data_IF_034584420943
#
_entry.id   IF_034584420943
#
_cell.length_a   1.000
_cell.length_b   1.000
_cell.length_c   1.000
_cell.angle_alpha   90.00
_cell.angle_beta   90.00
_cell.angle_gamma   90.00
#
_symmetry.space_group_name_H-M   'P 1'
#
loop_
_entity.id
_entity.type
_entity.pdbx_description
1 polymer ?
#
# COMPACT_ATOMS: atom_id res chain seq x y z
N UNK A 1 40.48 -56.54 -46.13
CA UNK A 1 39.79 -55.71 -45.38
C UNK A 1 40.64 -54.79 -45.16
N UNK A 2 40.55 -53.32 -45.96
CA UNK A 2 41.19 -52.26 -45.66
C UNK A 2 40.80 -50.79 -45.51
N UNK A 3 39.53 -50.83 -46.21
CA UNK A 3 38.31 -49.71 -46.67
C UNK A 3 37.24 -49.62 -45.52
N UNK A 4 37.33 -50.05 -44.54
CA UNK A 4 35.77 -50.62 -43.24
C UNK A 4 36.91 -49.67 -42.46
N UNK A 5 37.84 -49.87 -42.21
CA UNK A 5 38.50 -49.33 -40.73
C UNK A 5 38.39 -47.45 -40.91
N UNK A 6 38.63 -47.32 -41.97
CA UNK A 6 39.23 -45.63 -42.22
C UNK A 6 37.79 -44.82 -41.88
N UNK A 7 36.67 -45.25 -42.21
CA UNK A 7 35.05 -44.79 -42.04
C UNK A 7 34.73 -44.72 -40.18
N UNK A 8 35.05 -45.08 -39.69
CA UNK A 8 35.09 -45.34 -38.10
C UNK A 8 35.90 -43.82 -37.64
N UNK A 9 36.98 -43.85 -37.64
CA UNK A 9 37.95 -42.84 -37.18
C UNK A 9 37.81 -41.56 -37.39
N UNK A 10 36.62 -41.18 -38.58
CA UNK A 10 35.88 -39.90 -38.92
C UNK A 10 34.46 -39.66 -38.22
N UNK A 11 34.12 -40.25 -37.27
CA UNK A 11 32.82 -39.83 -36.53
C UNK A 11 33.54 -39.63 -35.21
N UNK A 12 34.60 -39.95 -34.75
CA UNK A 12 35.23 -39.92 -33.49
C UNK A 12 35.31 -38.62 -33.18
N UNK A 13 36.13 -37.88 -33.74
CA UNK A 13 37.03 -36.57 -34.04
C UNK A 13 35.78 -35.41 -34.09
N UNK A 14 34.74 -35.47 -34.46
CA UNK A 14 33.49 -34.52 -34.95
C UNK A 14 32.63 -34.48 -33.27
N UNK A 15 32.90 -35.40 -32.39
CA UNK A 15 32.53 -35.65 -31.01
C UNK A 15 33.09 -34.88 -29.90
N UNK A 16 33.99 -33.76 -30.21
CA UNK A 16 34.91 -33.21 -29.28
C UNK A 16 34.62 -32.03 -29.06
N UNK A 17 33.90 -31.21 -30.18
CA UNK A 17 34.18 -29.40 -30.11
C UNK A 17 32.50 -29.01 -29.76
N UNK A 18 31.79 -29.41 -28.87
CA UNK A 18 30.90 -28.85 -28.47
C UNK A 18 32.12 -27.56 -27.52
N UNK A 19 32.28 -26.85 -27.44
CA UNK A 19 32.67 -25.56 -26.70
C UNK A 19 31.41 -25.23 -26.37
N UNK A 20 30.93 -25.79 -24.77
CA UNK A 20 30.08 -25.30 -24.12
C UNK A 20 30.58 -23.55 -23.29
N UNK A 21 29.40 -22.45 -24.82
CA UNK A 21 29.48 -21.43 -24.69
C UNK A 21 28.04 -22.01 -23.06
N UNK A 22 29.10 -21.46 -22.12
CA UNK A 22 27.74 -21.33 -21.04
C UNK A 22 27.39 -19.96 -21.09
N UNK A 23 25.91 -19.94 -21.75
CA UNK A 23 24.79 -18.87 -21.79
C UNK A 23 25.07 -18.37 -20.15
N UNK A 24 25.88 -16.97 -19.78
CA UNK A 24 25.60 -16.78 -19.07
C UNK A 24 23.99 -16.68 -18.62
N UNK A 25 23.76 -17.80 -17.65
CA UNK A 25 22.18 -17.66 -17.40
C UNK A 25 21.88 -16.49 -16.25
N UNK A 26 21.29 -15.18 -16.90
CA UNK A 26 21.28 -13.92 -16.30
C UNK A 26 20.44 -14.06 -14.80
N UNK A 27 21.15 -14.96 -13.93
CA UNK A 27 20.25 -14.79 -12.97
C UNK A 27 20.17 -13.77 -11.83
N UNK A 28 20.46 -12.69 -12.56
CA UNK A 28 19.92 -11.47 -11.90
C UNK A 28 18.36 -11.49 -12.02
N UNK A 29 17.76 -12.03 -11.13
CA UNK A 29 16.06 -11.47 -10.94
C UNK A 29 16.57 -10.23 -10.20
N UNK A 30 15.93 -9.41 -11.36
CA UNK A 30 15.62 -7.75 -11.51
C UNK A 30 15.19 -7.91 -9.88
N UNK A 31 16.38 -6.72 -9.00
CA UNK A 31 15.95 -6.72 -8.32
C UNK A 31 14.90 -5.66 -7.81
N UNK A 32 13.95 -6.35 -7.27
CA UNK A 32 11.97 -5.53 -6.67
C UNK A 32 12.57 -4.10 -6.18
N UNK A 33 11.87 -3.21 -5.99
CA UNK A 33 11.75 -1.62 -5.61
C UNK A 33 12.81 -1.70 -4.07
N UNK A 34 12.28 -2.12 -3.49
CA UNK A 34 13.08 -2.17 -2.20
C UNK A 34 14.59 -2.76 -1.77
N UNK A 35 14.65 -4.04 -2.80
CA UNK A 35 16.18 -4.22 -2.84
C UNK A 35 16.65 -3.70 -3.67
N UNK A 36 16.36 -2.34 -4.47
CA UNK A 36 17.08 -1.42 -5.53
C UNK A 36 17.54 -0.60 -4.50
N UNK A 37 16.38 0.05 -3.60
CA UNK A 37 16.27 1.25 -2.61
C UNK A 37 17.51 0.72 -1.79
N UNK A 38 17.56 -0.41 -1.13
CA UNK A 38 18.72 -0.79 -0.07
C UNK A 38 20.18 -1.27 -1.20
N UNK A 39 20.22 -1.24 -1.93
CA UNK A 39 21.59 -1.28 -2.63
C UNK A 39 22.10 0.39 -2.52
N UNK A 40 21.14 1.11 -3.02
CA UNK A 40 21.67 2.65 -3.05
C UNK A 40 21.94 3.21 -1.68
N UNK A 41 21.20 2.81 -0.61
CA UNK A 41 21.30 3.22 0.20
C UNK A 41 22.35 2.37 1.31
N UNK A 42 22.84 1.78 0.71
CA UNK A 42 23.89 0.66 1.56
C UNK A 42 25.10 1.27 2.26
N UNK A 43 25.50 2.64 1.76
CA UNK A 43 26.64 3.17 2.58
C UNK A 43 25.95 4.54 3.36
N UNK A 44 24.72 4.31 3.60
CA UNK A 44 23.86 5.86 4.51
C UNK A 44 23.68 4.53 5.61
N UNK A 45 24.48 5.60 6.61
CA UNK A 45 24.17 4.95 8.30
C UNK A 45 22.80 5.56 8.43
N UNK A 46 21.88 4.08 8.79
CA UNK A 46 20.63 3.68 9.66
C UNK A 46 20.48 4.34 10.79
N UNK A 47 21.42 4.60 11.88
CA UNK A 47 21.30 4.64 12.95
C UNK A 47 20.39 5.74 13.67
N UNK A 48 20.40 6.93 12.71
CA UNK A 48 19.06 7.90 12.55
C UNK A 48 17.60 7.64 12.43
N UNK A 49 16.88 6.36 11.99
CA UNK A 49 16.03 5.53 11.70
C UNK A 49 15.76 4.94 13.00
N UNK A 50 14.86 6.03 13.93
CA UNK A 50 14.60 5.21 15.12
C UNK A 50 12.92 4.40 14.99
N UNK A 51 11.76 4.67 13.86
CA UNK A 51 11.14 4.04 14.26
C UNK A 51 11.30 2.46 13.81
N UNK A 52 11.75 2.15 12.78
CA UNK A 52 12.32 0.77 12.11
C UNK A 52 11.84 0.89 10.68
N UNK A 53 10.87 1.85 10.40
CA UNK A 53 10.19 2.05 9.03
C UNK A 53 10.94 3.34 8.49
N UNK A 54 11.42 2.83 7.04
CA UNK A 54 11.69 3.75 6.24
C UNK A 54 11.04 4.18 4.89
N UNK A 55 10.18 4.94 4.60
CA UNK A 55 8.90 4.99 3.56
C UNK A 55 9.70 4.77 2.71
N UNK A 56 10.77 5.05 2.25
CA UNK A 56 11.13 5.31 0.44
C UNK A 56 11.60 4.11 0.21
N UNK A 57 12.18 3.19 1.10
CA UNK A 57 12.28 1.73 0.27
C UNK A 57 11.49 1.43 -0.12
N UNK A 58 9.81 1.62 -0.22
CA UNK A 58 8.96 0.71 -0.39
C UNK A 58 8.76 2.36 -1.89
N UNK A 59 7.75 1.73 -2.90
CA UNK A 59 6.96 2.44 -3.77
C UNK A 59 5.17 3.10 -3.25
N UNK A 60 4.95 4.27 -2.68
CA UNK A 60 4.14 5.24 -2.23
C UNK A 60 2.93 5.30 -2.88
N UNK A 61 2.52 4.00 -2.91
CA UNK A 61 1.08 4.40 -3.76
C UNK A 61 0.09 4.65 -3.18
N UNK A 62 0.10 4.38 -1.21
CA UNK A 62 -1.10 4.97 -0.45
C UNK A 62 -0.63 6.35 -0.63
N UNK A 63 0.31 7.06 -1.06
CA UNK A 63 0.41 8.15 -0.47
C UNK A 63 0.52 8.94 0.98
N UNK A 64 0.82 7.94 1.59
CA UNK A 64 0.91 8.17 3.35
C UNK A 64 1.84 9.93 3.72
N UNK A 65 2.54 9.66 3.23
CA UNK A 65 3.24 11.48 3.09
C UNK A 65 2.24 12.39 2.67
N UNK A 66 1.32 12.14 2.12
CA UNK A 66 0.14 13.21 1.54
C UNK A 66 -1.08 13.20 1.83
N UNK A 67 -1.19 12.50 2.41
CA UNK A 67 -3.02 11.42 2.99
C UNK A 67 -3.53 13.13 3.79
N UNK A 68 -2.36 14.18 4.23
CA UNK A 68 -2.78 15.72 4.63
C UNK A 68 -1.64 16.39 4.35
N UNK A 69 -2.02 16.68 3.18
CA UNK A 69 -1.38 17.95 2.30
C UNK A 69 -1.99 19.36 2.29
N UNK A 70 -1.41 20.65 2.48
CA UNK A 70 -2.39 21.83 2.20
C UNK A 70 -3.93 22.13 2.42
N UNK A 71 -4.28 20.94 3.87
CA UNK A 71 -5.36 21.59 4.60
C UNK A 71 -6.65 20.24 3.68
N UNK A 72 -5.89 19.39 2.98
CA UNK A 72 -6.86 18.67 2.25
C UNK A 72 -6.71 17.37 2.79
N UNK A 73 -7.67 16.77 3.19
CA UNK A 73 -8.02 15.65 3.49
C UNK A 73 -8.40 14.58 2.63
N UNK A 74 -7.56 13.66 2.29
CA UNK A 74 -7.30 12.71 1.71
C UNK A 74 -8.31 11.46 2.05
N UNK A 75 -9.51 11.08 1.19
CA UNK A 75 -10.32 9.71 2.27
C UNK A 75 -10.12 8.50 1.74
N UNK A 76 -9.68 7.88 2.76
CA UNK A 76 -9.42 6.62 2.81
C UNK A 76 -10.29 5.72 2.20
N UNK A 77 -10.09 4.26 2.28
CA UNK A 77 -11.12 3.41 2.04
C UNK A 77 -10.82 2.24 2.07
N UNK A 78 -10.70 0.70 1.84
CA UNK A 78 -10.59 -0.90 2.31
C UNK A 78 -8.65 -0.47 1.29
N UNK A 79 -9.13 -0.39 0.44
CA UNK A 79 -8.05 -0.60 -0.91
C UNK A 79 -7.00 0.04 -0.50
N UNK A 80 -6.92 1.09 0.34
CA UNK A 80 -6.31 2.39 0.63
C UNK A 80 -5.43 2.43 1.70
N UNK A 81 -6.39 1.29 2.70
CA UNK A 81 -5.82 0.84 3.79
C UNK A 81 -5.03 -0.35 3.86
N UNK A 82 -5.88 -1.62 2.59
CA UNK A 82 -4.53 -2.62 2.96
C UNK A 82 -3.41 -2.39 2.14
N UNK A 83 -3.33 -1.54 1.28
CA UNK A 83 -1.98 -0.54 0.62
C UNK A 83 -1.20 0.04 1.66
N UNK A 84 -1.60 0.91 2.43
CA UNK A 84 -0.83 1.16 3.87
C UNK A 84 -0.56 0.63 4.54
N UNK A 85 -0.72 -0.20 4.70
CA UNK A 85 -0.43 -1.89 5.91
C UNK A 85 0.40 -2.70 5.05
N UNK A 86 0.87 -2.35 4.03
CA UNK A 86 1.48 -3.32 2.90
C UNK A 86 2.58 -2.44 2.69
N UNK A 87 2.60 -1.42 2.43
CA UNK A 87 3.62 -0.70 2.46
C UNK A 87 4.58 -0.15 3.71
N UNK A 88 3.94 -0.39 4.73
CA UNK A 88 4.34 -0.48 5.71
C UNK A 88 5.37 -1.48 6.62
N UNK A 89 4.38 -2.46 6.34
CA UNK A 89 4.79 -3.43 6.31
C UNK A 89 6.38 -4.00 5.48
N UNK A 90 6.25 -3.46 4.66
CA UNK A 90 7.87 -3.82 3.78
C UNK A 90 8.96 -2.87 3.79
N UNK A 91 8.27 -1.89 4.41
CA UNK A 91 9.36 -0.41 4.65
C UNK A 91 10.01 -0.86 5.93
N UNK A 92 9.38 -1.56 6.79
CA UNK A 92 9.98 -1.64 8.32
C UNK A 92 11.12 -2.84 7.92
N UNK A 93 12.35 -2.21 8.31
CA UNK A 93 13.83 -2.79 8.52
C UNK A 93 13.14 -4.55 9.02
N UNK A 94 12.62 -4.78 10.37
CA UNK A 94 12.38 -5.66 11.40
C UNK A 94 10.73 -6.06 11.26
N UNK A 95 10.14 -5.82 10.73
CA UNK A 95 8.28 -5.86 11.18
C UNK A 95 7.72 -6.66 12.12
N UNK A 96 7.12 -5.94 13.27
CA UNK A 96 6.99 -6.82 14.34
C UNK A 96 4.86 -7.19 14.38
N UNK A 97 4.40 -6.45 13.50
CA UNK A 97 2.98 -6.59 12.79
C UNK A 97 2.82 -7.86 12.35
N UNK A 98 1.64 -7.50 12.10
CA UNK A 98 1.20 -9.11 11.10
C UNK A 98 1.39 -8.56 9.36
N UNK A 99 1.93 -9.77 8.62
CA UNK A 99 1.78 -9.74 7.00
C UNK A 99 0.35 -9.07 6.22
N UNK A 100 0.20 -8.56 5.44
CA UNK A 100 -0.74 -8.24 4.89
C UNK A 100 -1.96 -9.48 4.48
N UNK A 101 -0.97 -10.55 4.42
CA UNK A 101 -2.40 -11.80 3.99
C UNK A 101 -2.56 -12.50 5.56
N UNK A 102 -1.59 -12.33 6.53
CA UNK A 102 -2.62 -12.33 8.29
C UNK A 102 -3.60 -11.63 8.01
N UNK A 103 -3.13 -9.95 7.89
CA UNK A 103 -4.35 -9.15 7.96
C UNK A 103 -5.36 -9.56 7.48
N UNK A 104 -5.54 -10.05 6.00
CA UNK A 104 -6.57 -10.42 5.36
C UNK A 104 -7.10 -11.65 5.73
N UNK A 105 -6.15 -12.45 6.32
CA UNK A 105 -6.97 -13.52 6.94
C UNK A 105 -8.44 -12.93 8.16
N UNK A 106 -7.66 -12.16 8.98
CA UNK A 106 -8.62 -11.70 10.11
C UNK A 106 -9.68 -10.79 9.37
N UNK A 107 -9.28 -10.12 8.87
CA UNK A 107 -10.65 -9.13 8.06
C UNK A 107 -11.71 -10.37 7.69
N UNK A 108 -11.19 -11.50 6.76
CA UNK A 108 -12.21 -12.57 6.14
C UNK A 108 -12.74 -13.50 7.20
N UNK A 109 -12.52 -13.57 8.37
CA UNK A 109 -13.02 -14.06 9.76
C UNK A 109 -14.12 -13.42 10.25
N UNK A 110 -14.26 -12.13 9.83
CA UNK A 110 -15.96 -11.79 10.00
C UNK A 110 -16.78 -12.11 8.54
N UNK A 111 -17.67 -13.37 8.87
CA UNK A 111 -18.67 -13.68 7.49
C UNK A 111 -19.81 -12.72 7.67
N UNK A 112 -20.09 -12.03 8.55
CA UNK A 112 -21.43 -11.30 9.21
C UNK A 112 -21.78 -9.94 7.69
N UNK A 113 -23.03 -9.93 7.09
CA UNK A 113 -22.68 -9.00 6.10
C UNK A 113 -22.94 -8.21 6.88
N UNK A 114 -23.78 -8.01 7.79
CA UNK A 114 -23.87 -6.23 8.09
C UNK A 114 -22.99 -6.18 9.09
N UNK A 115 -21.96 -6.60 9.17
CA UNK A 115 -21.05 -6.02 10.44
C UNK A 115 -19.92 -5.95 9.68
N UNK A 116 -19.49 -4.56 9.84
CA UNK A 116 -18.43 -3.94 8.88
C UNK A 116 -16.87 -3.71 10.40
N UNK A 117 -16.01 -4.41 10.30
CA UNK A 117 -14.50 -3.50 11.13
C UNK A 117 -13.89 -2.80 10.35
N UNK A 118 -13.47 -1.64 11.77
CA UNK A 118 -12.95 -0.53 11.46
C UNK A 118 -11.61 -0.98 11.41
N UNK A 119 -10.13 -0.50 10.75
CA UNK A 119 -9.01 -0.79 10.81
C UNK A 119 -8.34 1.00 11.33
N UNK A 120 -7.24 0.45 12.42
CA UNK A 120 -6.46 1.51 12.32
C UNK A 120 -5.16 1.69 12.23
N UNK A 121 -4.46 2.33 11.42
CA UNK A 121 -3.24 2.51 11.47
C UNK A 121 -2.71 3.86 11.83
N UNK A 122 -2.15 3.71 13.31
CA UNK A 122 -1.74 4.75 13.64
C UNK A 122 0.55 4.60 14.34
N UNK A 123 1.06 5.38 13.49
CA UNK A 123 2.81 4.99 13.25
C UNK A 123 3.21 6.69 13.21
N UNK A 124 4.85 6.49 13.84
CA UNK A 124 5.80 7.42 13.54
C UNK A 124 6.59 5.98 11.91
N UNK A 125 6.96 6.79 10.85
CA UNK A 125 7.49 6.81 9.65
C UNK A 125 8.66 7.75 9.12
N UNK A 126 9.83 6.71 8.68
CA UNK A 126 10.97 8.03 8.49
C UNK A 126 10.85 8.29 7.00
N UNK A 127 11.63 9.12 6.16
CA UNK A 127 11.61 9.49 5.06
C UNK A 127 12.97 10.06 4.76
N UNK A 128 13.28 10.07 3.44
CA UNK A 128 14.45 10.77 3.25
C UNK A 128 14.25 11.93 2.93
N UNK A 129 15.10 12.91 3.74
CA UNK A 129 14.95 14.63 3.32
C UNK A 129 16.30 14.59 2.30
N UNK A 130 16.53 14.93 1.15
CA UNK A 130 17.57 15.17 0.25
C UNK A 130 18.04 16.21 -0.27
N UNK A 131 17.94 17.11 1.21
CA UNK A 131 17.86 18.68 1.13
C UNK A 131 17.57 19.17 -0.46
N UNK A 132 18.50 20.03 -0.47
CA UNK A 132 18.63 20.92 -1.59
C UNK A 132 19.63 20.73 -2.67
N UNK A 133 19.29 20.80 -4.05
CA UNK A 133 21.12 21.21 -5.03
C UNK A 133 22.28 21.92 -4.24
N UNK A 134 22.27 22.70 -3.67
CA UNK A 134 23.45 23.41 -2.85
C UNK A 134 23.55 22.99 -1.62
N UNK A 135 22.93 22.30 -1.03
CA UNK A 135 22.86 21.83 0.58
C UNK A 135 22.22 20.52 0.56
N UNK A 136 22.67 19.69 0.06
CA UNK A 136 22.54 18.42 -0.40
C UNK A 136 22.25 17.46 1.47
N UNK A 137 21.66 16.90 1.59
CA UNK A 137 21.60 16.02 2.76
C UNK A 137 22.28 14.40 2.70
N UNK A 138 22.17 14.26 1.56
CA UNK A 138 22.75 13.24 0.99
C UNK A 138 24.16 13.02 -0.29
N UNK A 139 24.91 12.64 -0.28
CA UNK A 139 25.64 12.68 -1.50
C UNK A 139 25.37 11.37 -1.87
N UNK A 140 25.55 11.46 -4.02
CA UNK A 140 25.38 10.19 -4.92
C UNK A 140 27.01 10.32 -5.39
N UNK A 141 27.44 8.92 -5.12
CA UNK A 141 28.71 8.76 -5.82
C UNK A 141 28.65 7.63 -6.43
N UNK A 142 29.07 7.39 -7.54
CA UNK A 142 28.93 6.30 -8.29
C UNK A 142 27.75 5.59 -8.42
N UNK A 143 26.42 6.14 -8.56
CA UNK A 143 25.20 5.58 -8.03
C UNK A 143 24.53 5.12 -6.55
N UNK A 144 25.33 5.20 -5.87
CA UNK A 144 25.16 5.32 -4.17
C UNK A 144 24.75 5.94 -3.33
N UNK A 145 24.03 6.41 -2.62
CA UNK A 145 23.85 7.33 -1.40
C UNK A 145 25.05 7.22 -0.46
N UNK A 146 25.66 8.27 0.16
CA UNK A 146 26.26 8.60 1.23
C UNK A 146 26.24 9.66 1.75
N UNK A 147 26.25 9.63 3.48
CA UNK A 147 25.87 10.86 4.70
C UNK A 147 26.43 12.13 4.06
N UNK A 148 26.29 13.19 4.55
CA UNK A 148 27.11 14.59 4.42
C UNK A 148 27.22 14.65 6.37
N UNK A 149 28.74 14.74 6.42
CA UNK A 149 29.31 14.89 7.72
C UNK A 149 27.92 15.78 8.67
N UNK A 150 27.51 15.34 9.94
CA UNK A 150 27.32 16.09 10.71
C UNK A 150 25.21 16.30 10.37
N UNK A 151 25.08 15.93 8.94
CA UNK A 151 23.47 16.03 8.76
C UNK A 151 22.92 14.79 8.53
N UNK A 152 21.49 14.52 9.76
CA UNK A 152 20.72 13.50 9.84
C UNK A 152 19.91 13.65 8.29
N UNK A 153 20.10 12.40 7.64
CA UNK A 153 19.02 12.94 5.94
C UNK A 153 17.71 12.07 6.60
N UNK A 154 17.10 11.70 7.79
CA UNK A 154 16.26 11.10 8.07
C UNK A 154 14.75 11.95 8.79
N UNK A 155 14.10 12.46 8.44
CA UNK A 155 12.49 13.10 8.66
C UNK A 155 12.06 12.04 9.30
N UNK A 156 10.90 12.41 9.92
CA UNK A 156 10.13 11.39 10.75
C UNK A 156 8.47 12.54 10.73
N UNK A 157 8.08 11.57 10.40
CA UNK A 157 6.28 11.61 10.25
C UNK A 157 5.36 10.76 10.92
N UNK A 158 4.35 11.17 11.80
CA UNK A 158 3.28 10.55 12.36
C UNK A 158 2.20 10.36 11.36
N UNK A 159 1.51 8.99 11.21
CA UNK A 159 0.74 8.93 9.85
C UNK A 159 -0.49 8.18 11.08
N UNK A 160 -1.59 8.40 10.76
CA UNK A 160 -3.26 7.85 11.13
C UNK A 160 -3.55 7.80 9.90
N UNK A 161 -4.28 6.41 9.90
CA UNK A 161 -5.18 6.11 8.56
C UNK A 161 -6.34 5.15 9.41
N UNK A 162 -7.24 5.89 9.38
CA UNK A 162 -8.47 4.92 9.84
C UNK A 162 -9.40 4.44 8.76
N UNK A 163 -9.73 3.38 8.55
CA UNK A 163 -10.87 2.75 7.26
C UNK A 163 -12.34 2.00 7.73
N UNK A 164 -13.30 1.75 6.75
CA UNK A 164 -13.99 0.61 7.03
C UNK A 164 -13.20 -0.96 6.40
N UNK A 165 -13.48 -1.74 7.16
CA UNK A 165 -12.09 -3.32 6.46
C UNK A 165 -13.20 -3.29 5.30
N UNK A 166 -14.05 -3.06 4.50
CA UNK A 166 -15.09 -3.69 3.63
C UNK A 166 -14.94 -2.76 2.70
N UNK A 167 -15.07 -3.15 1.41
CA UNK A 167 -15.41 -2.43 0.09
C UNK A 167 -17.15 -2.06 0.31
N UNK A 168 -17.59 -3.26 0.33
CA UNK A 168 -19.06 -2.91 -0.29
C UNK A 168 -20.10 -3.33 1.40
N UNK A 169 -20.84 -2.48 2.33
CA UNK A 169 -22.06 -3.18 2.84
C UNK A 169 -23.19 -3.47 1.50
N UNK A 170 -23.62 -5.09 1.52
CA UNK A 170 -24.73 -5.35 1.03
C UNK A 170 -26.46 -5.18 2.03
N UNK A 171 -26.24 -4.21 2.82
CA UNK A 171 -27.17 -4.07 4.32
C UNK A 171 -27.33 -2.64 4.46
N UNK A 172 -28.58 -2.41 4.37
CA UNK A 172 -28.62 -0.73 4.83
C UNK A 172 -29.04 -0.59 6.26
N UNK A 173 -28.51 -1.31 7.06
CA UNK A 173 -28.29 -1.80 8.55
C UNK A 173 -27.01 -2.40 8.96
N UNK A 174 -25.86 -1.04 9.58
CA UNK A 174 -24.30 -1.82 9.31
C UNK A 174 -24.40 -1.63 11.00
N UNK A 175 -23.45 -2.67 11.51
CA UNK A 175 -23.05 -2.43 12.48
C UNK A 175 -21.52 -2.09 12.66
N UNK A 176 -20.74 -1.35 13.12
CA UNK A 176 -19.53 -0.80 13.00
C UNK A 176 -18.70 -1.47 13.99
N UNK A 177 -17.39 -2.21 14.11
CA UNK A 177 -16.76 -2.83 15.38
C UNK A 177 -15.31 -2.52 14.97
N UNK A 178 -14.64 -1.83 16.32
CA UNK A 178 -12.97 -1.90 16.51
C UNK A 178 -12.81 -3.04 17.27
N UNK A 179 -11.99 -3.80 16.83
CA UNK A 179 -11.08 -4.74 17.39
C UNK A 179 -9.57 -4.35 17.61
N UNK A 180 -8.72 -4.65 18.67
CA UNK A 180 -7.09 -4.50 19.06
C UNK A 180 -6.65 -5.00 17.59
N UNK A 181 -7.05 -6.28 17.29
CA UNK A 181 -6.28 -6.95 16.48
C UNK A 181 -6.19 -6.49 15.01
N UNK A 182 -6.83 -5.47 14.61
CA UNK A 182 -6.79 -4.86 13.69
C UNK A 182 -6.97 -3.14 13.30
N UNK A 183 -6.39 -2.88 14.76
CA UNK A 183 -5.48 -1.66 14.78
C UNK A 183 -3.81 -1.68 14.94
N UNK A 184 -2.98 -1.06 14.66
CA UNK A 184 -1.51 -0.56 14.04
C UNK A 184 -1.32 -0.02 15.09
N UNK A 185 -0.87 -0.25 16.33
CA UNK A 185 -0.38 1.17 17.33
C UNK A 185 1.24 1.36 17.69
N UNK A 186 1.86 1.55 17.07
CA UNK A 186 3.75 1.26 17.24
C UNK A 186 4.24 2.33 17.87
N UNK A 187 4.53 3.35 17.18
CA UNK A 187 5.04 4.47 17.88
C UNK A 187 4.74 5.94 17.36
N UNK A 188 5.35 6.98 18.54
CA UNK A 188 4.19 7.83 18.44
C UNK A 188 3.34 8.28 19.55
N UNK A 189 2.51 9.63 18.78
CA UNK A 189 1.32 9.98 20.11
C UNK A 189 0.37 8.73 19.69
N UNK A 190 0.06 8.14 20.95
CA UNK A 190 -0.30 7.02 21.08
C UNK A 190 -2.47 7.73 20.85
N UNK A 191 -3.14 7.22 20.29
CA UNK A 191 -5.01 7.72 20.39
C UNK A 191 -5.37 7.34 21.39
N UNK A 192 -5.61 8.38 22.48
CA UNK A 192 -6.37 8.54 23.40
C UNK A 192 -7.96 8.39 23.23
N UNK A 193 -8.57 9.78 22.66
CA UNK A 193 -10.28 9.15 22.11
C UNK A 193 -10.23 8.74 20.42
N UNK A 194 -11.02 8.48 19.98
CA UNK A 194 -11.83 8.34 18.68
C UNK A 194 -12.73 8.40 18.55
N UNK A 195 -13.50 9.25 17.79
CA UNK A 195 -15.08 9.35 17.93
C UNK A 195 -15.44 9.46 16.32
N UNK A 196 -16.10 8.49 15.82
CA UNK A 196 -16.43 8.23 14.53
C UNK A 196 -18.08 9.12 14.11
N UNK A 197 -18.36 9.37 13.10
CA UNK A 197 -19.72 9.84 12.73
C UNK A 197 -19.84 8.93 11.39
N UNK A 198 -21.12 8.54 11.62
CA UNK A 198 -20.82 7.61 10.28
C UNK A 198 -22.25 7.73 9.75
N UNK A 199 -23.18 8.73 10.16
CA UNK A 199 -24.19 9.17 8.98
C UNK A 199 -24.54 11.13 9.59
N UNK A 200 -23.37 11.67 9.68
CA UNK A 200 -23.12 12.88 10.19
C UNK A 200 -23.83 13.34 11.04
N UNK A 201 -25.28 13.06 11.54
CA UNK A 201 -25.75 13.04 12.57
C UNK A 201 -25.22 12.79 13.68
N UNK A 202 -24.76 11.45 14.94
CA UNK A 202 -24.39 10.94 15.74
C UNK A 202 -22.75 10.71 15.77
N UNK A 203 -22.54 10.85 16.76
CA UNK A 203 -20.77 10.60 17.46
C UNK A 203 -20.86 9.59 17.98
N UNK A 204 -19.75 8.95 17.26
CA UNK A 204 -19.89 7.68 18.48
C UNK A 204 -18.03 7.52 19.19
N UNK A 205 -18.17 6.76 20.06
CA UNK A 205 -16.89 6.74 20.64
C UNK A 205 -16.61 5.55 20.37
N UNK A 206 -15.35 5.17 19.94
CA UNK A 206 -15.15 3.88 19.55
C UNK A 206 -13.91 3.64 20.49
N UNK A 207 -12.96 4.42 21.17
CA UNK A 207 -11.94 4.76 21.80
C UNK A 207 -12.03 5.89 22.75
N UNK A 208 -11.71 5.60 23.96
CA UNK A 208 -12.05 6.34 25.25
C UNK A 208 -11.27 6.49 26.32
N UNK A 209 -10.15 7.45 26.22
CA UNK A 209 -9.26 7.63 27.73
C UNK A 209 -8.28 6.15 26.75
N UNK A 210 -7.87 5.90 25.81
CA UNK A 210 -7.30 4.90 25.07
C UNK A 210 -7.85 3.37 25.34
N UNK A 211 -8.93 3.20 25.95
CA UNK A 211 -9.78 1.92 25.84
C UNK A 211 -10.45 2.09 24.84
N UNK A 212 -10.64 0.88 24.12
CA UNK A 212 -11.33 0.22 22.88
C UNK A 212 -13.00 0.17 23.29
N UNK A 213 -14.17 0.63 23.19
CA UNK A 213 -14.87 0.53 23.39
C UNK A 213 -16.03 -1.08 22.99
N UNK A 214 -16.79 -1.39 23.72
CA UNK A 214 -16.88 -3.11 23.85
C UNK A 214 -18.45 -2.84 23.13
N UNK A 215 -19.33 -1.42 23.07
CA UNK A 215 -20.28 -0.94 22.33
C UNK A 215 -20.22 -0.89 20.68
N UNK A 216 -20.92 -1.68 19.82
CA UNK A 216 -20.73 -1.56 19.03
C UNK A 216 -21.55 -0.68 18.09
N UNK A 217 -21.67 0.58 17.54
CA UNK A 217 -22.58 1.42 16.69
C UNK A 217 -23.40 0.60 15.63
N UNK A 218 -24.29 1.15 15.64
CA UNK A 218 -25.26 0.21 14.22
C UNK A 218 -26.00 1.51 13.47
N UNK A 219 -25.94 1.78 12.43
CA UNK A 219 -25.76 3.03 11.51
C UNK A 219 -26.70 2.39 10.48
N UNK A 220 -28.14 3.26 10.53
CA UNK A 220 -29.09 2.59 9.29
C UNK A 220 -29.10 3.22 8.53
N UNK A 221 -28.76 3.23 6.87
CA UNK A 221 -28.57 3.88 6.07
C UNK A 221 -30.33 3.95 5.07
N UNK A 222 -30.39 4.92 4.75
CA UNK A 222 -31.90 4.82 3.86
C UNK A 222 -31.76 5.18 2.28
N UNK A 223 -30.30 4.86 1.87
CA UNK A 223 -29.45 5.33 0.44
C UNK A 223 -28.66 4.62 -0.15
N UNK A 224 -28.72 3.74 -1.36
CA UNK A 224 -27.81 3.46 -1.71
C UNK A 224 -26.24 4.26 -1.97
N UNK A 225 -25.14 3.61 -2.48
CA UNK A 225 -24.00 4.56 -2.89
C UNK A 225 -22.89 4.85 -1.93
N UNK A 226 -22.02 5.62 -2.53
CA UNK A 226 -20.27 6.15 -1.34
C UNK A 226 -21.08 7.11 0.04
N UNK A 227 -21.06 6.48 0.74
CA UNK A 227 -20.70 6.90 2.16
C UNK A 227 -19.83 7.89 2.56
N UNK A 228 -19.75 8.53 3.24
CA UNK A 228 -18.59 9.32 3.86
C UNK A 228 -18.65 9.27 5.38
N UNK A 229 -17.63 9.19 5.85
CA UNK A 229 -17.28 8.89 7.66
C UNK A 229 -16.26 9.54 7.94
N UNK A 230 -16.44 10.17 8.90
CA UNK A 230 -15.49 11.18 9.42
C UNK A 230 -14.93 10.57 11.03
N UNK A 231 -13.78 10.81 11.35
CA UNK A 231 -12.95 10.25 12.45
C UNK A 231 -12.45 11.55 13.20
N UNK A 232 -13.01 11.54 14.25
CA UNK A 232 -11.89 12.78 15.44
C UNK A 232 -11.19 12.10 16.29
N UNK A 233 -9.84 12.05 15.85
CA UNK A 233 -8.53 11.38 16.86
C UNK A 233 -8.09 12.53 17.81
N UNK A 234 -8.42 12.55 19.09
CA UNK A 234 -7.19 13.14 19.72
C UNK A 234 -6.46 12.55 20.27
N UNK A 235 -4.75 12.59 20.42
CA UNK A 235 -3.44 12.05 20.79
C UNK A 235 -3.66 12.28 21.92
N UNK A 236 -2.48 11.43 22.57
CA UNK A 236 -1.97 11.86 23.99
C UNK A 236 -1.59 13.11 24.68
N UNK A 237 -0.69 13.86 23.85
CA UNK A 237 -0.88 14.91 24.09
C UNK A 237 -2.47 16.61 23.65
N UNK A 238 -3.17 15.79 23.87
CA UNK A 238 -4.47 16.54 22.93
C UNK A 238 -4.59 17.41 21.71
N UNK A 239 -3.45 16.94 21.34
CA UNK A 239 -3.75 17.35 19.98
C UNK A 239 -4.88 16.49 19.26
N UNK A 240 -6.09 16.89 18.19
CA UNK A 240 -6.96 16.74 17.61
C UNK A 240 -6.26 16.47 15.84
N UNK A 241 -6.88 15.55 15.38
CA UNK A 241 -6.95 15.43 14.32
C UNK A 241 -8.26 15.15 13.32
N UNK A 242 -8.45 15.27 12.05
CA UNK A 242 -9.88 15.03 11.57
C UNK A 242 -9.31 14.01 10.39
N UNK A 243 -10.33 12.74 10.13
CA UNK A 243 -10.00 11.97 9.12
C UNK A 243 -11.24 11.52 8.42
N UNK A 244 -11.02 11.19 7.28
CA UNK A 244 -12.46 10.66 6.48
C UNK A 244 -11.63 9.32 6.12
N UNK A 245 -13.07 8.87 5.74
CA UNK A 245 -12.63 7.66 5.03
C UNK A 245 -14.19 7.31 4.34
N UNK A 246 -13.97 6.83 3.20
CA UNK A 246 -15.45 5.99 2.17
C UNK A 246 -15.88 4.24 2.32
N UNK A 247 -17.23 3.94 1.89
CA UNK A 247 -17.50 2.56 1.82
C UNK A 247 -18.96 2.68 1.13
N UNK A 248 -18.90 1.79 0.00
CA UNK A 248 -20.02 1.68 -0.80
C UNK A 248 -20.86 0.91 -0.03
N UNK A 249 -22.61 2.02 0.33
CA UNK A 249 -23.66 1.33 1.02
C UNK A 249 -24.32 0.39 -0.35
N UNK A 250 -25.15 -0.58 -0.14
CA UNK A 250 -25.99 -0.92 -1.02
C UNK A 250 -27.38 -0.98 -0.48
N UNK A 251 -28.75 -0.64 -0.21
CA UNK A 251 -30.07 -1.09 0.28
C UNK A 251 -30.40 -1.67 -0.56
N UNK A 252 -30.97 -2.56 -0.45
CA UNK A 252 -32.15 -3.28 -1.00
C UNK A 252 -32.84 -3.07 -0.84
N UNK A 253 -33.36 -2.24 -2.57
CA UNK A 253 -34.82 -2.18 -2.47
C UNK A 253 -35.72 -3.28 -2.86
N UNK A 254 -36.49 -3.89 -2.48
CA UNK A 254 -37.56 -4.86 -2.79
C UNK A 254 -38.22 -5.12 -3.86
N UNK A 255 -37.28 -5.55 -5.04
CA UNK A 255 -37.99 -5.80 -6.50
C UNK A 255 -36.49 -6.05 -7.14
N UNK A 256 -36.43 -7.25 -7.28
CA UNK A 256 -35.23 -8.64 -8.19
C UNK A 256 -34.10 -8.15 -7.49
N UNK A 257 -33.75 -9.32 -6.56
CA UNK A 257 -32.44 -9.59 -6.12
C UNK A 257 -31.92 -10.66 -7.14
N UNK A 258 -31.14 -10.25 -8.46
CA UNK A 258 -30.61 -10.80 -9.12
C UNK A 258 -29.49 -11.71 -7.90
N UNK A 259 -29.03 -12.28 -7.50
CA UNK A 259 -28.17 -13.00 -6.60
C UNK A 259 -26.56 -12.98 -7.36
N UNK A 260 -25.58 -11.79 -6.91
CA UNK A 260 -24.56 -11.71 -7.41
C UNK A 260 -23.77 -12.55 -6.44
N UNK A 261 -23.43 -13.87 -7.03
CA UNK A 261 -22.51 -14.58 -6.40
C UNK A 261 -20.97 -13.89 -5.88
N UNK A 262 -21.00 -14.44 -5.03
CA UNK A 262 -19.70 -14.31 -3.62
C UNK A 262 -18.80 -14.04 -3.71
N UNK A 263 -17.84 -12.92 -4.48
CA UNK A 263 -16.66 -13.40 -4.46
C UNK A 263 -15.89 -12.91 -3.40
N UNK A 264 -15.35 -14.26 -2.53
CA UNK A 264 -14.56 -14.38 -1.30
C UNK A 264 -12.98 -14.42 -1.66
N UNK A 265 -13.34 -14.66 -2.94
CA UNK A 265 -11.90 -14.91 -3.99
C UNK A 265 -11.14 -13.57 -4.37
N UNK A 266 -9.98 -12.95 -3.46
CA UNK A 266 -9.11 -12.24 -3.85
C UNK A 266 -8.99 -12.02 -5.47
N UNK A 267 -9.45 -11.95 -6.27
CA UNK A 267 -8.72 -11.61 -7.44
C UNK A 267 -7.38 -11.51 -7.30
N UNK A 268 -6.55 -12.78 -8.21
CA UNK A 268 -5.27 -12.73 -8.31
C UNK A 268 -4.69 -12.02 -9.03
N UNK A 269 -5.20 -11.03 -9.86
CA UNK A 269 -4.79 -10.17 -10.70
C UNK A 269 -5.99 -8.95 -10.22
N UNK A 270 -5.02 -7.49 -10.15
CA UNK A 270 -6.13 -6.23 -10.04
C UNK A 270 -5.59 -5.15 -11.05
N UNK A 271 -6.65 -5.73 -12.00
CA UNK A 271 -6.20 -4.28 -12.98
C UNK A 271 -6.44 -2.61 -12.37
N UNK A 272 -6.13 -2.17 -12.31
CA UNK A 272 -6.06 -0.34 -12.09
C UNK A 272 -6.56 0.03 -13.57
N UNK A 273 -7.49 0.52 -13.65
CA UNK A 273 -8.05 1.79 -14.66
C UNK A 273 -7.70 3.10 -13.08
N UNK A 274 -6.74 3.88 -13.81
CA UNK A 274 -6.44 4.88 -12.67
C UNK A 274 -5.74 6.22 -12.85
N UNK A 275 -7.01 7.13 -12.94
CA UNK A 275 -6.46 8.34 -13.46
C UNK A 275 -5.90 8.92 -12.06
N UNK A 276 -5.72 7.95 -10.73
CA UNK A 276 -4.70 8.06 -9.64
C UNK A 276 -3.25 8.10 -9.83
N UNK A 277 -2.48 8.88 -10.31
CA UNK A 277 -1.00 8.76 -10.32
C UNK A 277 -0.66 9.47 -11.59
N UNK A 278 -1.75 10.29 -12.14
CA UNK A 278 -1.30 11.46 -13.25
C UNK A 278 -2.21 12.65 -12.93
N UNK A 279 -1.74 13.33 -11.78
CA UNK A 279 -2.35 14.79 -11.40
C UNK A 279 -2.78 15.51 -12.57
N UNK A 280 -3.56 15.99 -12.57
CA UNK A 280 -3.48 16.93 -14.03
C UNK A 280 -2.49 18.09 -14.14
N UNK A 281 -1.75 18.21 -13.27
CA UNK A 281 -0.74 19.14 -12.92
C UNK A 281 0.72 18.44 -12.74
N UNK A 282 0.59 17.40 -13.22
CA UNK A 282 1.94 16.49 -12.84
C UNK A 282 2.43 16.42 -14.96
N UNK A 283 3.92 16.25 -15.22
CA UNK A 283 5.00 16.98 -15.90
C UNK A 283 4.19 15.36 -16.83
N UNK A 284 3.60 14.44 -16.82
CA UNK A 284 3.10 13.60 -17.41
C UNK A 284 1.29 13.06 -18.00
N UNK A 285 1.19 14.46 -17.54
CA UNK A 285 -0.47 14.98 -18.34
C UNK A 285 0.09 15.54 -19.97
N UNK A 286 0.81 14.80 -20.45
CA UNK A 286 1.35 15.19 -21.83
C UNK A 286 0.73 14.61 -22.88
N UNK A 287 -0.65 15.38 -23.72
CA UNK A 287 -1.14 15.21 -25.05
C UNK A 287 -0.44 15.07 -25.81
N UNK A 288 -0.25 13.94 -26.73
CA UNK A 288 0.61 13.33 -27.76
C UNK A 288 -0.53 13.57 -28.76
N UNK A 289 0.34 14.35 -30.06
CA UNK A 289 -0.38 14.30 -31.55
C UNK A 289 0.91 13.90 -32.33
N UNK A 290 0.26 12.41 -33.06
CA UNK A 290 1.28 11.76 -34.12
C UNK A 290 1.02 12.95 -35.20
N UNK A 291 1.97 12.98 -36.25
CA UNK A 291 2.37 13.57 -37.59
C UNK A 291 1.04 13.58 -38.18
N UNK A 292 0.32 12.39 -38.30
CA UNK A 292 -1.42 12.72 -38.81
C UNK A 292 -2.23 12.71 -38.57
N UNK A 293 -2.10 13.39 -37.43
CA UNK A 293 -3.19 13.08 -36.55
C UNK A 293 -3.95 14.60 -36.59
N UNK A 294 -5.73 14.54 -36.76
CA UNK A 294 -5.95 16.26 -36.76
C UNK A 294 -6.50 16.62 -35.03
N UNK A 295 -5.92 16.01 -33.78
CA UNK A 295 -6.15 16.53 -32.68
C UNK A 295 -5.19 15.36 -31.73
N UNK A 296 -4.93 16.01 -30.67
CA UNK A 296 -3.62 15.38 -29.57
C UNK A 296 -4.56 14.29 -28.49
N UNK A 297 -4.17 13.41 -28.47
CA UNK A 297 -5.02 11.97 -27.49
C UNK A 297 -3.90 12.13 -26.54
N UNK A 298 -5.06 11.67 -25.35
CA UNK A 298 -4.24 11.68 -24.17
C UNK A 298 -4.41 10.22 -23.74
N UNK A 299 -2.84 9.94 -23.33
CA UNK A 299 -2.77 8.24 -22.94
C UNK A 299 -3.57 8.20 -21.35
N UNK A 300 -4.17 7.19 -21.24
CA UNK A 300 -4.67 6.70 -19.98
C UNK A 300 -3.81 5.49 -19.59
N UNK A 301 -3.13 5.48 -17.90
CA UNK A 301 -2.10 4.61 -17.67
C UNK A 301 -2.96 3.36 -16.79
N UNK A 302 -2.55 2.04 -17.56
CA UNK A 302 -3.25 1.14 -17.50
C UNK A 302 -2.25 0.46 -16.37
N UNK A 303 -2.17 0.13 -15.44
CA UNK A 303 -1.43 -0.76 -14.65
C UNK A 303 -1.70 -1.83 -13.77
N UNK A 304 -1.50 -3.23 -14.02
CA UNK A 304 -1.59 -4.72 -13.43
C UNK A 304 -0.48 -5.01 -12.35
N UNK A 305 -0.94 -5.12 -11.03
CA UNK A 305 -0.65 -5.51 -9.74
C UNK A 305 -0.81 -7.28 -10.02
N UNK A 306 0.18 -7.59 -10.23
CA UNK A 306 0.38 -9.53 -9.98
C UNK A 306 0.70 -9.43 -8.45
N UNK A 307 0.53 -10.12 -7.79
CA UNK A 307 0.81 -10.72 -6.93
C UNK A 307 0.67 -12.24 -6.32
N UNK A 308 2.01 -13.02 -5.52
CA UNK A 308 2.26 -14.37 -5.89
C UNK A 308 1.72 -14.90 -4.38
N UNK A 309 0.98 -15.41 -4.12
CA UNK A 309 0.80 -16.59 -3.07
C UNK A 309 2.01 -17.75 -2.70
N UNK A 310 2.73 -17.29 -1.83
CA UNK A 310 4.05 -18.31 -1.80
C UNK A 310 3.28 -19.64 -0.88
N UNK A 311 2.65 -20.25 -1.77
CA UNK A 311 2.24 -21.52 -0.83
C UNK A 311 3.38 -22.41 -0.27
N UNK A 312 3.84 -22.62 0.76
CA UNK A 312 4.89 -24.00 1.56
C UNK A 312 3.80 -24.81 1.35
#
# INVERSE_FOLDING_TARGET
MKKTILKLQFIAICAFSITAHSQATFTGLKKDYTQSMDSILTYVNKTPITTGILYDRVMSFSSLSMLKENAVITKSNYKNFLQSWSELYRSDYTPTFLSLENLKTNINANTNPNLVDIGIINTKMNYIDFGTPTTPSLNTVGGYLYNVTGINPFLEKQITVISPLRETSNSGTVTFRLLSSLMLQLSGLQIKTLVANFDATTNYNLINNYVISTTNPVVTFTTSGKKEFVFTVTFSDNTTETLKATMDVVVSNSSTAMALASPFSFPLEQDFVGANGISTTSTGNVAFQGYNETSATKGVLEYRTYYNLITI
#
